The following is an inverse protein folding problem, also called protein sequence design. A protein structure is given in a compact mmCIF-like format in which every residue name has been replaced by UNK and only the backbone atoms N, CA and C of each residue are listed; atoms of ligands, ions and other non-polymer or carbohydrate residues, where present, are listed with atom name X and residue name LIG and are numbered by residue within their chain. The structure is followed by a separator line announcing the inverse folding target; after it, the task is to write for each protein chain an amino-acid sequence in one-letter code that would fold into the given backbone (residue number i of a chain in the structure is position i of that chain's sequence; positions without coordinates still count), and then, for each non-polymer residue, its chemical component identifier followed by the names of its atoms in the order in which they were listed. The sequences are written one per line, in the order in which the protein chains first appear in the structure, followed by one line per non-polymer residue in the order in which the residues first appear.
data_IF_850244670846
#
_entry.id   IF_850244670846
#
_cell.length_a   1.000
_cell.length_b   1.000
_cell.length_c   1.000
_cell.angle_alpha   90.00
_cell.angle_beta   90.00
_cell.angle_gamma   90.00
#
_symmetry.space_group_name_H-M   'P 1'
#
loop_
_entity.id
_entity.type
_entity.pdbx_description
1 polymer ?
#
# COMPACT_ATOMS: atom_id res chain seq x y z
N UNK A 1 0.40 8.44 -8.43
CA UNK A 1 -0.83 8.94 -8.48
C UNK A 1 -1.27 7.70 -9.66
N UNK A 2 -1.79 6.81 -9.07
CA UNK A 2 -2.62 5.98 -10.12
C UNK A 2 -4.00 6.82 -11.04
N UNK A 3 -3.75 7.02 -12.66
CA UNK A 3 -4.36 7.63 -13.07
C UNK A 3 -5.44 6.59 -13.46
N UNK A 4 -6.31 6.20 -12.60
CA UNK A 4 -7.32 5.46 -12.55
C UNK A 4 -8.37 6.28 -12.69
N UNK A 5 -8.67 6.84 -13.74
CA UNK A 5 -10.27 7.30 -13.87
C UNK A 5 -11.21 6.60 -13.95
N UNK A 6 -11.61 6.52 -12.36
CA UNK A 6 -12.76 5.42 -11.94
C UNK A 6 -14.14 6.01 -12.59
N UNK A 7 -14.38 5.15 -13.98
CA UNK A 7 -15.59 4.74 -13.74
C UNK A 7 -16.46 4.75 -12.92
N UNK A 8 -17.53 6.43 -12.41
CA UNK A 8 -17.65 6.26 -11.28
C UNK A 8 -18.97 5.40 -11.12
N UNK A 9 -18.69 4.74 -10.24
CA UNK A 9 -19.32 3.01 -9.96
C UNK A 9 -20.59 3.71 -9.11
N UNK A 10 -21.58 3.76 -10.00
CA UNK A 10 -22.66 4.54 -9.71
C UNK A 10 -23.76 3.38 -8.73
N UNK A 11 -23.08 2.13 -8.36
CA UNK A 11 -23.70 1.48 -7.67
C UNK A 11 -23.94 1.94 -5.89
N UNK A 12 -24.72 2.26 -5.58
CA UNK A 12 -24.78 3.05 -4.03
C UNK A 12 -24.55 1.91 -3.07
N UNK A 13 -24.72 0.76 -3.67
CA UNK A 13 -24.48 -0.03 -2.29
C UNK A 13 -22.77 -0.50 -1.97
N UNK A 14 -22.12 -0.51 -3.05
CA UNK A 14 -20.57 -0.74 -3.68
C UNK A 14 -19.65 0.51 -3.04
N UNK A 15 -20.09 1.79 -3.10
CA UNK A 15 -19.41 3.03 -2.87
C UNK A 15 -18.84 3.06 -1.65
N UNK A 16 -19.38 2.78 -0.60
CA UNK A 16 -18.93 2.56 1.09
C UNK A 16 -17.73 1.69 0.88
N UNK A 17 -17.60 0.54 0.41
CA UNK A 17 -16.23 -0.36 0.52
C UNK A 17 -15.97 -0.04 -0.43
N UNK A 18 -15.77 0.27 -1.82
CA UNK A 18 -14.49 1.04 -2.83
C UNK A 18 -14.14 2.18 -1.81
N UNK A 19 -14.80 3.19 -1.44
CA UNK A 19 -13.78 4.50 -0.82
C UNK A 19 -13.31 3.75 0.39
N UNK A 20 -13.63 2.95 1.18
CA UNK A 20 -13.13 1.84 2.54
C UNK A 20 -11.36 1.51 1.82
N UNK A 21 -11.79 0.88 0.93
CA UNK A 21 -10.76 -0.32 -0.03
C UNK A 21 -9.47 0.49 -0.20
N UNK A 22 -10.11 1.89 -0.92
CA UNK A 22 -9.09 2.89 -1.74
C UNK A 22 -8.17 3.49 -0.59
N UNK A 23 -9.01 4.06 0.08
CA UNK A 23 -8.35 4.89 1.38
C UNK A 23 -7.45 4.10 2.34
N UNK A 24 -8.19 2.54 2.44
CA UNK A 24 -7.23 1.98 3.25
C UNK A 24 -5.76 1.52 2.03
N UNK A 25 -6.02 1.20 0.72
CA UNK A 25 -4.63 1.16 0.04
C UNK A 25 -4.15 1.64 -0.07
N UNK A 26 -4.48 3.92 -0.31
CA UNK A 26 -4.05 4.39 -0.48
C UNK A 26 -2.67 4.48 0.73
N UNK A 27 -3.41 4.50 2.33
CA UNK A 27 -2.72 4.37 3.62
C UNK A 27 -1.25 3.63 3.46
N UNK A 28 -1.76 2.23 2.67
CA UNK A 28 -0.41 1.19 2.95
C UNK A 28 0.56 1.51 2.17
N UNK A 29 -0.40 2.10 0.93
CA UNK A 29 1.30 2.64 -0.04
C UNK A 29 1.98 3.77 0.47
N UNK A 30 1.29 4.62 0.76
CA UNK A 30 2.09 5.68 2.02
C UNK A 30 3.05 5.08 2.41
N UNK A 31 2.61 4.57 3.59
CA UNK A 31 3.57 3.94 4.78
C UNK A 31 4.81 2.92 3.99
N UNK A 32 4.17 2.09 2.96
CA UNK A 32 5.64 1.81 1.90
C UNK A 32 6.61 2.23 1.49
N UNK A 33 6.16 3.43 0.69
CA UNK A 33 6.78 4.46 -0.09
C UNK A 33 7.94 5.40 1.14
N UNK A 34 7.09 5.80 2.11
CA UNK A 34 8.05 6.13 3.40
C UNK A 34 8.74 5.68 4.33
N UNK A 35 9.00 4.27 4.31
CA UNK A 35 9.94 3.33 4.86
C UNK A 35 10.90 2.89 3.73
N UNK A 36 10.48 2.90 2.26
CA UNK A 36 11.41 2.58 1.08
C UNK A 36 12.08 4.12 0.89
N UNK A 37 11.96 5.13 1.58
CA UNK A 37 12.49 6.40 1.36
C UNK A 37 13.55 5.94 2.31
N UNK A 38 13.08 6.11 4.26
CA UNK A 38 14.02 5.47 4.76
C UNK A 38 14.98 5.02 4.53
N UNK A 39 14.89 3.89 4.12
CA UNK A 39 16.27 2.60 3.36
C UNK A 39 16.96 3.44 2.71
N UNK A 40 16.22 4.15 1.84
CA UNK A 40 17.29 4.89 0.82
C UNK A 40 18.28 5.84 1.22
N UNK A 41 17.61 6.40 2.15
CA UNK A 41 18.42 7.48 2.33
C UNK A 41 19.01 7.37 3.93
N UNK A 42 18.94 6.52 4.85
CA UNK A 42 19.75 6.36 6.07
C UNK A 42 20.48 4.65 5.96
N UNK A 43 20.27 4.26 4.86
CA UNK A 43 20.92 2.51 5.12
C UNK A 43 21.11 2.60 3.30
N UNK A 44 20.95 3.66 2.49
CA UNK A 44 21.61 3.41 1.23
C UNK A 44 21.31 2.08 0.44
N UNK A 45 20.25 1.90 0.87
CA UNK A 45 19.90 0.51 0.66
C UNK A 45 18.24 0.96 -0.17
N UNK A 46 18.35 0.48 -1.41
CA UNK A 46 17.00 0.10 -1.98
C UNK A 46 16.23 -1.03 -1.86
N UNK A 47 14.90 -0.62 -1.71
CA UNK A 47 14.55 -2.23 -1.38
C UNK A 47 14.21 -2.91 -2.80
N UNK A 48 14.10 -4.26 -2.57
CA UNK A 48 13.56 -5.21 -3.66
C UNK A 48 12.16 -5.95 -3.78
N UNK A 49 11.60 -6.02 -4.26
CA UNK A 49 10.52 -6.77 -4.54
C UNK A 49 9.63 -7.35 -3.12
N UNK A 50 10.85 -8.39 -3.04
CA UNK A 50 10.32 -9.14 -1.47
C UNK A 50 10.79 -9.03 -0.18
N UNK A 51 11.51 -7.57 -0.23
CA UNK A 51 12.32 -7.00 0.91
C UNK A 51 10.82 -7.40 2.82
N UNK A 52 10.22 -6.57 2.21
CA UNK A 52 8.85 -6.30 2.68
C UNK A 52 8.06 -7.57 3.27
N UNK A 53 8.09 -8.59 2.40
CA UNK A 53 7.61 -9.88 2.44
C UNK A 53 8.37 -10.80 3.55
N UNK A 54 9.71 -10.45 3.51
CA UNK A 54 10.81 -11.26 3.97
C UNK A 54 10.84 -10.56 5.82
N UNK A 55 10.78 -9.29 5.75
CA UNK A 55 10.34 -8.68 7.17
C UNK A 55 9.16 -8.95 7.90
N UNK A 56 8.13 -9.38 6.81
CA UNK A 56 6.77 -9.53 7.51
C UNK A 56 6.49 -10.71 7.82
N UNK A 57 7.08 -12.25 6.95
CA UNK A 57 7.20 -13.25 7.59
C UNK A 57 7.42 -14.01 8.84
N UNK A 58 8.34 -12.82 10.10
CA UNK A 58 7.82 -13.39 11.66
C UNK A 58 6.98 -12.72 12.12
N UNK A 59 5.99 -12.19 11.52
CA UNK A 59 4.98 -11.20 12.12
C UNK A 59 3.49 -12.56 11.93
N UNK A 60 3.21 -12.70 13.42
CA UNK A 60 2.16 -13.83 13.95
C UNK A 60 0.46 -13.04 12.88
N UNK A 61 0.71 -12.34 12.29
CA UNK A 61 -0.13 -11.74 11.59
C UNK A 61 -0.30 -11.87 10.13
N UNK A 62 0.87 -12.20 9.97
CA UNK A 62 1.19 -12.51 8.54
C UNK A 62 0.28 -14.08 7.63
N UNK A 63 -0.45 -14.04 7.37
CA UNK A 63 -1.07 -15.24 6.79
C UNK A 63 -0.91 -15.57 5.09
#
# INVERSE_FOLDING_TARGET
MFVCQQNQIENSEQLPFTEYLCRTANKLINCGIYLARQWYFKCHYLPGKYDLEKALKGNTNYQ
#
